data_IF_836315028478
#
_entry.id   IF_836315028478
#
_cell.length_a   1.000
_cell.length_b   1.000
_cell.length_c   1.000
_cell.angle_alpha   90.00
_cell.angle_beta   90.00
_cell.angle_gamma   90.00
#
_symmetry.space_group_name_H-M   'P 1'
#
loop_
_entity.id
_entity.type
_entity.pdbx_description
1 polymer ?
#
# COMPACT_ATOMS: atom_id res chain seq x y z
N UNK A 1 26.10 -4.27 7.08
CA UNK A 1 24.74 -5.12 7.29
C UNK A 1 23.72 -4.07 7.14
N UNK A 2 23.08 -4.11 5.66
CA UNK A 2 21.71 -3.64 5.58
C UNK A 2 20.52 -4.25 6.40
N UNK A 3 20.45 -3.14 8.05
CA UNK A 3 19.34 -3.49 8.13
C UNK A 3 17.98 -4.13 8.16
N UNK A 4 17.26 -5.08 7.80
CA UNK A 4 16.15 -5.11 7.13
C UNK A 4 15.19 -4.72 7.97
N UNK A 5 14.84 -3.54 8.53
CA UNK A 5 13.57 -3.46 9.59
C UNK A 5 12.42 -3.79 8.45
N UNK A 6 11.86 -4.86 9.00
CA UNK A 6 10.32 -4.71 8.51
C UNK A 6 9.47 -3.57 9.21
N UNK A 7 8.99 -2.84 8.55
CA UNK A 7 7.46 -1.65 9.19
C UNK A 7 6.37 -1.98 8.36
N UNK A 8 5.38 -2.27 9.09
CA UNK A 8 3.73 -1.75 8.58
C UNK A 8 3.41 -0.28 8.62
N UNK A 9 2.87 0.08 7.80
CA UNK A 9 2.04 1.78 7.61
C UNK A 9 0.70 1.26 7.42
N UNK A 10 -0.05 1.80 7.94
CA UNK A 10 -1.44 2.16 7.71
C UNK A 10 -1.77 3.10 6.76
N UNK A 11 -2.49 3.15 5.80
CA UNK A 11 -3.45 3.55 4.90
C UNK A 11 -4.63 3.78 5.16
N UNK A 12 -5.29 4.88 5.34
CA UNK A 12 -6.55 4.88 5.32
C UNK A 12 -7.51 5.55 4.17
N UNK A 13 -8.76 5.16 4.72
CA UNK A 13 -9.60 5.79 3.31
C UNK A 13 -9.83 7.03 3.17
N UNK A 14 -9.86 8.07 2.02
CA UNK A 14 -9.16 9.26 2.04
C UNK A 14 -8.06 10.10 2.60
N UNK A 15 -7.17 9.62 2.72
CA UNK A 15 -5.91 9.53 3.42
C UNK A 15 -4.35 9.29 3.04
N UNK A 16 -4.43 9.71 1.78
CA UNK A 16 -3.36 9.21 1.50
C UNK A 16 -1.74 9.01 2.13
N UNK A 17 -0.77 8.54 2.14
CA UNK A 17 0.45 8.36 2.60
C UNK A 17 1.86 8.57 1.91
N UNK A 18 1.93 9.84 2.04
CA UNK A 18 3.26 10.16 1.20
C UNK A 18 5.02 9.46 2.20
N UNK A 19 5.32 8.40 1.49
CA UNK A 19 6.87 8.33 1.60
C UNK A 19 8.14 8.87 1.15
N UNK A 20 8.94 9.18 1.68
CA UNK A 20 9.89 9.81 1.47
C UNK A 20 11.09 8.42 1.63
N UNK A 21 11.73 7.80 0.77
CA UNK A 21 13.22 7.22 1.28
C UNK A 21 14.21 7.75 1.99
N UNK A 22 14.65 8.99 1.28
CA UNK A 22 15.50 10.04 2.06
C UNK A 22 16.91 9.65 1.14
N UNK A 23 17.72 10.30 1.07
CA UNK A 23 19.29 10.53 0.09
C UNK A 23 19.93 9.59 -0.08
N UNK A 24 20.00 8.41 -0.83
CA UNK A 24 20.65 7.16 -1.49
C UNK A 24 20.04 6.42 -0.68
N UNK A 25 18.66 6.12 -0.19
CA UNK A 25 17.92 4.99 0.44
C UNK A 25 17.14 4.41 -0.74
N UNK A 26 16.46 3.41 -0.07
CA UNK A 26 15.33 2.44 -0.98
C UNK A 26 14.55 2.24 0.15
N UNK A 27 12.99 2.89 -0.37
CA UNK A 27 12.17 1.66 0.50
C UNK A 27 11.86 0.19 -0.44
N UNK A 28 11.33 -0.56 -0.10
CA UNK A 28 11.37 -2.18 -0.65
C UNK A 28 9.60 -2.48 0.26
N UNK A 29 8.67 -1.82 -0.56
CA UNK A 29 7.67 -2.78 -0.62
C UNK A 29 7.31 -3.86 -0.94
N UNK A 30 7.16 -5.15 0.20
CA UNK A 30 6.80 -6.74 -0.11
C UNK A 30 5.72 -7.07 -0.34
N UNK A 31 4.31 -5.74 0.84
CA UNK A 31 2.81 -6.94 0.79
C UNK A 31 2.06 -5.95 1.10
N UNK A 32 0.99 -6.19 0.46
CA UNK A 32 -0.35 -5.50 1.32
C UNK A 32 -1.68 -6.31 1.54
N UNK A 33 -2.37 -5.98 2.20
CA UNK A 33 -3.28 -7.09 3.03
C UNK A 33 -4.27 -5.95 3.48
N UNK A 34 -5.81 -5.88 3.44
CA UNK A 34 -6.73 -5.72 4.08
C UNK A 34 -6.61 -5.14 5.74
N UNK A 35 -7.17 -4.14 6.00
CA UNK A 35 -7.03 -4.22 7.43
C UNK A 35 -8.57 -4.80 7.96
N UNK A 36 -8.33 -4.99 9.45
CA UNK A 36 -10.20 -5.77 10.00
C UNK A 36 -11.24 -4.54 9.82
N UNK A 37 -12.27 -4.96 9.25
CA UNK A 37 -13.31 -3.96 9.19
C UNK A 37 -14.43 -5.37 9.96
N UNK A 38 -15.51 -5.14 10.33
CA UNK A 38 -16.64 -5.91 10.95
C UNK A 38 -17.73 -6.70 9.98
N UNK A 39 -17.78 -5.53 8.70
CA UNK A 39 -18.59 -5.85 7.94
C UNK A 39 -17.52 -6.47 6.47
N UNK A 40 -17.49 -7.50 5.99
CA UNK A 40 -16.04 -7.92 5.37
C UNK A 40 -17.04 -7.95 4.22
N UNK A 41 -17.17 -6.73 3.31
CA UNK A 41 -18.01 -6.74 1.88
C UNK A 41 -17.23 -7.66 0.96
N UNK A 42 -18.01 -7.58 -0.48
CA UNK A 42 -17.26 -8.28 -1.53
C UNK A 42 -16.93 -7.02 -2.43
N UNK A 43 -16.47 -6.07 -2.12
CA UNK A 43 -15.74 -5.00 -2.74
C UNK A 43 -14.51 -5.39 -3.12
N UNK A 44 -14.15 -4.94 -4.65
CA UNK A 44 -13.30 -4.82 -5.05
C UNK A 44 -11.76 -3.56 -4.90
N UNK A 45 -11.16 -3.36 -3.87
CA UNK A 45 -10.20 -2.45 -3.79
C UNK A 45 -8.90 -2.28 -4.05
N UNK A 46 -8.79 -1.31 -5.02
CA UNK A 46 -7.75 -0.54 -5.72
C UNK A 46 -7.00 0.15 -4.99
N UNK A 47 -5.71 -0.79 -5.02
CA UNK A 47 -4.73 0.02 -4.54
C UNK A 47 -3.78 1.18 -5.59
N UNK A 48 -2.90 1.86 -4.97
CA UNK A 48 -2.19 3.19 -6.34
C UNK A 48 -1.34 3.20 -5.51
N UNK A 49 0.27 3.40 -6.77
CA UNK A 49 0.72 4.21 -6.08
C UNK A 49 1.00 5.94 -7.07
N UNK A 50 1.14 6.93 -6.56
CA UNK A 50 1.55 7.67 -7.15
C UNK A 50 3.09 8.24 -7.32
N UNK A 51 3.49 8.06 -8.26
CA UNK A 51 5.20 8.76 -8.00
C UNK A 51 5.36 10.06 -9.05
N UNK A 52 6.07 11.17 -9.17
CA UNK A 52 5.53 12.45 -9.66
C UNK A 52 4.00 12.21 -9.92
N UNK A 53 3.78 12.59 -11.37
CA UNK A 53 2.44 13.08 -11.93
C UNK A 53 1.52 11.85 -11.91
N UNK A 54 2.30 10.48 -11.90
CA UNK A 54 1.83 9.34 -12.42
C UNK A 54 1.29 8.52 -11.45
N UNK A 55 -0.21 8.31 -11.52
CA UNK A 55 -0.68 7.29 -10.78
C UNK A 55 -0.95 5.79 -11.44
N UNK A 56 -0.99 4.59 -10.51
CA UNK A 56 -0.46 3.26 -10.94
C UNK A 56 -1.29 2.84 -10.08
N UNK A 57 -1.73 1.68 -10.28
CA UNK A 57 -2.47 0.15 -10.10
C UNK A 57 -1.36 -0.61 -9.77
N UNK A 58 -0.95 -0.69 -8.12
CA UNK A 58 -0.22 -1.11 -7.76
C UNK A 58 -0.98 -3.25 -7.61
N UNK A 59 -2.21 -2.90 -7.59
CA UNK A 59 -3.17 -4.55 -7.32
C UNK A 59 -4.58 -4.19 -6.70
N UNK A 60 -5.18 -5.13 -6.85
CA UNK A 60 -6.59 -4.94 -6.41
C UNK A 60 -6.43 -6.19 -5.17
N UNK A 61 -7.64 -5.93 -3.99
CA UNK A 61 -7.85 -6.95 -3.14
C UNK A 61 -9.11 -7.35 -2.81
N UNK A 62 -9.79 -8.25 -2.53
CA UNK A 62 -11.09 -8.23 -1.55
C UNK A 62 -10.46 -9.37 -0.66
N UNK A 63 -11.62 -9.02 -0.20
CA UNK A 63 -11.90 -10.16 1.31
C UNK A 63 -12.24 -11.53 1.11
N UNK A 64 -12.83 -12.16 -0.12
CA UNK A 64 -13.43 -13.22 -0.28
C UNK A 64 -12.57 -14.03 -1.39
N UNK A 65 -11.73 -13.23 -2.26
CA UNK A 65 -10.83 -14.10 -2.97
C UNK A 65 -9.08 -13.81 -2.74
N UNK A 66 -8.75 -12.58 -2.52
CA UNK A 66 -7.37 -12.11 -2.37
C UNK A 66 -7.64 -10.64 -1.35
N UNK A 67 -7.08 -11.35 0.01
CA UNK A 67 -7.21 -10.68 1.01
C UNK A 67 -6.48 -9.66 1.05
N UNK A 68 -5.24 -10.45 0.64
CA UNK A 68 -3.48 -9.53 0.54
C UNK A 68 -2.77 -9.99 -0.65
N UNK A 69 -2.09 -9.34 -0.79
CA UNK A 69 -0.99 -9.15 -1.77
C UNK A 69 0.68 -9.18 -1.91
N UNK A 70 1.26 -10.24 -2.85
CA UNK A 70 3.02 -9.66 -2.54
C UNK A 70 3.16 -9.21 -3.27
N UNK A 71 4.46 -8.54 -3.53
CA UNK A 71 4.97 -7.97 -4.57
C UNK A 71 7.00 -7.54 -4.06
N UNK A 72 6.96 -7.36 -5.09
CA UNK A 72 9.09 -6.95 -4.73
C UNK A 72 9.08 -5.18 -5.56
N UNK A 73 8.66 -4.31 -5.22
CA UNK A 73 8.65 -3.34 -5.51
C UNK A 73 9.72 -2.03 -4.71
N UNK A 74 10.67 -1.32 -5.63
CA UNK A 74 11.79 -0.67 -4.60
C UNK A 74 11.74 0.60 -5.15
N UNK A 75 11.46 1.81 -4.68
CA UNK A 75 11.73 3.27 -4.66
C UNK A 75 12.46 4.02 -4.31
N UNK A 76 13.10 4.30 -5.02
CA UNK A 76 14.36 5.32 -4.54
C UNK A 76 13.74 6.72 -4.42
N UNK A 77 12.56 7.52 -4.77
CA UNK A 77 11.92 8.54 -4.51
C UNK A 77 10.99 9.03 -4.03
N UNK A 78 10.17 9.67 -3.83
CA UNK A 78 9.27 10.20 -3.08
C UNK A 78 8.38 9.44 -3.82
N UNK A 79 6.82 8.90 -3.02
CA UNK A 79 5.72 8.32 -3.71
C UNK A 79 4.29 8.03 -2.64
N UNK A 80 3.54 8.42 -3.52
CA UNK A 80 2.33 8.33 -2.59
C UNK A 80 1.64 6.76 -2.75
N UNK A 81 1.21 6.60 -1.41
CA UNK A 81 0.49 5.42 -1.59
C UNK A 81 -1.15 6.10 -1.40
N UNK A 82 -2.08 4.82 -1.94
CA UNK A 82 -3.83 5.38 -1.92
C UNK A 82 -4.49 4.10 -2.24
N UNK A 83 -5.58 3.88 -1.84
CA UNK A 83 -6.84 3.10 -2.12
C UNK A 83 -7.88 3.34 -1.86
N UNK A 84 -8.82 2.89 -2.76
CA UNK A 84 -10.36 3.39 -2.71
C UNK A 84 -11.34 2.63 -2.08
N UNK A 85 -10.87 2.30 -1.15
CA UNK A 85 -11.52 1.23 0.07
C UNK A 85 -12.34 2.92 0.70
N UNK A 86 -13.67 2.81 0.90
CA UNK A 86 -14.58 4.15 1.70
C UNK A 86 -14.39 3.61 2.90
N UNK A 87 -14.12 2.48 3.91
CA UNK A 87 -14.60 2.64 5.20
C UNK A 87 -13.76 1.57 6.03
N UNK A 88 -12.44 1.59 5.02
CA UNK A 88 -10.99 0.34 5.70
C UNK A 88 -9.86 0.86 5.25
N UNK A 89 -8.78 0.28 5.84
CA UNK A 89 -7.25 0.22 6.06
C UNK A 89 -6.73 -0.44 4.92
N UNK A 90 -5.49 -0.22 4.57
CA UNK A 90 -4.64 -0.88 4.19
C UNK A 90 -3.20 -1.11 4.90
N UNK A 91 -2.87 -2.16 4.89
CA UNK A 91 -1.95 -2.63 5.76
C UNK A 91 -0.42 -2.86 4.61
N UNK A 92 0.43 -2.21 4.60
CA UNK A 92 1.60 -2.07 3.28
C UNK A 92 2.33 -2.31 4.73
#
# INVERSE_FOLDING_TARGET
>A
MLSNVQVYVEVKSGEPLEVDPGDGLVVRLTQACLGEVKDKGNESICLFVKVDEQKLVLGTLSYEKFPQISFDLMFEKKFELSHNWKSGTVML
#
